data_IF_084070565948
#
_entry.id   IF_084070565948
#
_cell.length_a   1.000
_cell.length_b   1.000
_cell.length_c   1.000
_cell.angle_alpha   90.00
_cell.angle_beta   90.00
_cell.angle_gamma   90.00
#
_symmetry.space_group_name_H-M   'P 1'
#
loop_
_entity.id
_entity.type
_entity.pdbx_description
1 polymer ?
#
# COMPACT_ATOMS: atom_id res chain seq x y z
N UNK A 1 7.79 -10.15 16.00
CA UNK A 1 7.50 -8.65 15.36
C UNK A 1 7.09 -9.00 14.38
N UNK A 2 6.24 -9.65 14.04
CA UNK A 2 5.29 -10.59 12.64
C UNK A 2 4.17 -9.76 12.50
N UNK A 3 3.72 -8.46 12.71
CA UNK A 3 1.97 -7.73 12.36
C UNK A 3 1.71 -8.23 10.92
N UNK A 4 2.92 -8.15 9.82
CA UNK A 4 2.58 -8.67 8.63
C UNK A 4 3.14 -10.31 8.19
N UNK A 5 3.44 -10.76 9.22
CA UNK A 5 3.47 -12.02 8.84
C UNK A 5 2.30 -13.16 8.56
N UNK A 6 0.98 -13.11 9.41
CA UNK A 6 0.10 -13.39 9.56
C UNK A 6 -0.60 -13.45 7.92
N UNK A 7 -0.70 -12.25 8.02
CA UNK A 7 -1.32 -11.65 6.52
C UNK A 7 -0.85 -11.64 5.24
N UNK A 8 0.47 -11.66 5.36
CA UNK A 8 1.20 -12.53 3.79
C UNK A 8 1.19 -13.69 3.89
N UNK A 9 1.17 -14.87 5.08
CA UNK A 9 0.99 -15.73 4.97
C UNK A 9 -0.12 -16.55 4.15
N UNK A 10 -1.48 -16.31 4.71
CA UNK A 10 -2.49 -16.71 4.22
C UNK A 10 -2.63 -15.84 2.59
N UNK A 11 -2.12 -15.29 2.21
CA UNK A 11 -2.28 -14.74 0.99
C UNK A 11 -1.32 -15.72 -0.11
N UNK A 12 0.03 -16.02 0.37
CA UNK A 12 0.56 -16.84 0.09
C UNK A 12 0.17 -18.29 -0.20
N UNK A 13 -1.08 -18.41 0.47
CA UNK A 13 -1.74 -19.60 0.73
C UNK A 13 -2.70 -19.96 0.14
N UNK A 14 -3.00 -18.94 -0.90
CA UNK A 14 -4.20 -19.09 -2.04
C UNK A 14 -3.74 -18.72 -2.93
N UNK A 15 -2.51 -18.90 -3.45
CA UNK A 15 -1.55 -18.77 -4.52
C UNK A 15 -0.73 -17.56 -5.16
N UNK A 16 -0.11 -17.73 -6.18
CA UNK A 16 1.13 -16.77 -6.33
C UNK A 16 0.61 -15.87 -7.05
N UNK A 17 -0.55 -15.79 -7.54
CA UNK A 17 -0.84 -14.48 -7.95
C UNK A 17 -1.39 -13.66 -7.26
N UNK A 18 -2.56 -14.07 -6.35
CA UNK A 18 -3.15 -13.45 -4.99
C UNK A 18 -1.76 -12.89 -4.10
N UNK A 19 -0.72 -13.87 -3.58
CA UNK A 19 0.39 -13.03 -3.28
C UNK A 19 0.97 -11.99 -3.96
N UNK A 20 1.15 -11.85 -5.53
CA UNK A 20 1.55 -10.82 -5.94
C UNK A 20 0.66 -9.42 -5.63
N UNK A 21 -0.36 -9.70 -5.63
CA UNK A 21 -1.89 -8.75 -5.87
C UNK A 21 -1.27 -8.02 -4.25
N UNK A 22 -1.60 -8.56 -3.45
CA UNK A 22 -1.28 -8.66 -2.34
C UNK A 22 0.30 -7.77 -1.66
N UNK A 23 1.40 -8.73 -1.75
CA UNK A 23 2.82 -7.47 -1.71
C UNK A 23 2.65 -6.12 -2.86
N UNK A 24 1.76 -6.35 -3.79
CA UNK A 24 2.04 -4.77 -4.68
C UNK A 24 1.18 -4.04 -3.77
N UNK A 25 -0.25 -3.87 -2.99
CA UNK A 25 -0.98 -3.50 -2.07
C UNK A 25 -0.13 -3.11 -1.33
N UNK A 26 0.05 -3.88 -0.57
CA UNK A 26 1.03 -4.21 1.43
C UNK A 26 2.30 -3.08 0.97
N UNK A 27 3.12 -2.92 -0.20
CA UNK A 27 4.07 -1.95 0.01
C UNK A 27 3.81 -0.84 -0.89
N UNK A 28 2.82 -0.92 -1.61
CA UNK A 28 1.99 0.45 -1.82
C UNK A 28 1.87 1.41 -0.42
N UNK A 29 1.04 0.62 0.37
CA UNK A 29 0.43 1.37 1.53
C UNK A 29 1.71 1.54 2.51
N UNK A 30 2.56 0.78 2.50
CA UNK A 30 3.53 0.79 3.69
C UNK A 30 4.52 2.00 3.50
N UNK A 31 4.90 2.46 2.14
CA UNK A 31 5.30 3.40 1.46
C UNK A 31 5.05 4.65 2.59
N UNK A 32 3.17 4.58 2.03
CA UNK A 32 2.46 5.40 2.24
C UNK A 32 2.40 6.35 3.71
N UNK A 33 2.18 4.88 4.81
CA UNK A 33 2.25 5.12 6.28
C UNK A 33 3.86 5.40 6.56
N UNK A 34 5.15 5.03 6.20
CA UNK A 34 5.99 5.91 6.23
C UNK A 34 6.45 7.35 5.94
N UNK A 35 5.41 7.72 5.06
CA UNK A 35 5.50 9.12 4.65
C UNK A 35 5.35 9.93 5.79
N UNK A 36 4.18 9.46 6.70
CA UNK A 36 3.91 10.33 7.64
C UNK A 36 4.73 10.67 8.93
N UNK A 37 5.31 9.62 9.21
CA UNK A 37 6.38 9.88 10.48
C UNK A 37 7.51 10.92 9.78
N UNK A 38 7.89 10.32 8.32
CA UNK A 38 9.01 11.40 7.65
C UNK A 38 8.46 13.06 7.41
N UNK A 39 7.18 12.92 7.47
CA UNK A 39 6.65 14.15 7.50
C UNK A 39 6.63 14.94 8.72
N UNK A 40 5.97 14.43 9.34
CA UNK A 40 6.47 14.47 10.84
C UNK A 40 7.79 14.90 11.32
N UNK A 41 8.50 14.28 11.19
CA UNK A 41 9.87 14.25 11.31
C UNK A 41 10.62 15.34 11.17
N UNK A 42 10.33 15.90 9.44
CA UNK A 42 10.64 16.95 8.71
C UNK A 42 9.97 18.15 8.87
N UNK A 43 8.99 18.49 9.65
CA UNK A 43 8.12 19.17 10.23
C UNK A 43 8.42 20.11 11.44
N UNK A 44 7.72 21.88 11.10
CA UNK A 44 8.25 22.61 12.43
C UNK A 44 8.36 21.64 13.95
N UNK A 45 8.09 20.56 14.15
CA UNK A 45 8.20 20.01 15.46
C UNK A 45 9.09 19.11 15.14
N UNK A 46 9.55 19.07 14.03
CA UNK A 46 11.07 17.93 14.15
C UNK A 46 12.03 18.51 13.86
N UNK A 47 12.01 18.57 12.53
CA UNK A 47 14.07 19.20 12.43
C UNK A 47 13.44 20.76 11.72
N UNK A 48 12.40 20.94 11.44
CA UNK A 48 11.45 22.50 10.70
C UNK A 48 12.29 22.00 9.49
N UNK A 49 12.60 21.51 8.54
CA UNK A 49 13.05 21.41 7.54
C UNK A 49 11.61 22.49 6.75
N UNK A 50 10.17 21.63 6.52
CA UNK A 50 8.99 21.72 5.72
C UNK A 50 8.67 23.19 6.52
N UNK A 51 8.14 23.95 5.50
CA UNK A 51 7.02 24.83 6.90
C UNK A 51 5.54 24.58 6.55
N UNK A 52 5.36 25.53 7.62
CA UNK A 52 3.88 25.09 8.29
C UNK A 52 2.56 24.79 7.50
N UNK A 53 3.05 25.33 6.40
CA UNK A 53 1.83 25.16 4.70
C UNK A 53 2.50 24.33 4.02
N UNK A 54 3.14 23.27 3.69
CA UNK A 54 3.84 22.39 2.97
C UNK A 54 3.69 21.25 4.01
N UNK A 55 3.78 21.25 5.39
CA UNK A 55 3.60 20.10 6.18
C UNK A 55 2.06 19.74 6.01
N UNK A 56 1.00 20.47 6.46
CA UNK A 56 -0.29 20.46 6.59
C UNK A 56 -0.89 20.10 4.85
N UNK A 57 0.00 20.68 3.59
CA UNK A 57 -0.33 19.71 2.20
C UNK A 57 0.14 18.50 2.24
N UNK A 58 0.87 17.80 2.63
CA UNK A 58 1.08 16.80 2.24
C UNK A 58 0.21 16.37 3.26
N UNK A 59 0.04 16.46 4.39
CA UNK A 59 -1.23 15.78 5.62
C UNK A 59 -2.56 15.29 4.37
N UNK A 60 -2.47 16.58 3.96
CA UNK A 60 -4.01 16.47 2.98
C UNK A 60 -3.52 15.18 1.75
N UNK A 61 -2.88 15.39 0.69
CA UNK A 61 -2.34 14.66 -0.38
C UNK A 61 -2.10 13.39 0.06
N UNK A 62 -0.82 13.14 0.90
CA UNK A 62 -0.88 11.55 1.63
C UNK A 62 -1.78 10.63 2.00
N UNK A 63 -3.27 11.52 2.29
CA UNK A 63 -4.27 10.21 3.00
C UNK A 63 -5.34 10.35 1.31
N UNK A 64 -5.00 11.03 0.51
CA UNK A 64 -5.96 11.20 -0.89
C UNK A 64 -4.84 9.99 -1.57
N UNK A 65 -3.69 10.24 -2.01
CA UNK A 65 -3.01 8.57 -2.05
C UNK A 65 -3.38 7.74 -1.45
N UNK A 66 -3.22 7.73 -0.43
CA UNK A 66 -3.40 6.30 0.46
C UNK A 66 -5.05 5.60 0.13
N UNK A 67 -6.07 6.19 -0.03
CA UNK A 67 -7.80 6.17 -0.25
C UNK A 67 -7.32 5.97 -1.91
N UNK A 68 -7.61 7.19 -2.47
CA UNK A 68 -7.75 6.73 -4.24
C UNK A 68 -6.83 5.93 -5.01
N UNK A 69 -5.51 6.01 -3.91
CA UNK A 69 -4.26 5.13 -5.20
C UNK A 69 -4.52 3.46 -5.00
N UNK A 70 -4.66 3.92 -3.30
CA UNK A 70 -5.14 2.72 -2.86
C UNK A 70 -6.57 1.59 -3.30
N UNK A 71 -7.40 2.43 -3.47
CA UNK A 71 -8.26 1.56 -4.70
C UNK A 71 -8.31 1.68 -6.13
N UNK A 72 -7.38 2.25 -6.57
CA UNK A 72 -6.88 1.92 -7.86
C UNK A 72 -5.98 0.66 -8.32
N UNK A 73 -5.25 0.67 -7.59
CA UNK A 73 -4.03 -0.37 -6.80
C UNK A 73 -4.98 -1.91 -6.62
N UNK A 74 -5.62 -2.01 -5.80
CA UNK A 74 -6.56 -2.89 -5.66
C UNK A 74 -7.51 -3.56 -6.77
N UNK A 75 -8.55 -2.56 -6.76
CA UNK A 75 -9.04 -3.17 -8.25
C UNK A 75 -8.68 -3.33 -9.55
N UNK A 76 -7.25 -2.81 -9.65
CA UNK A 76 -6.53 -3.52 -10.58
C UNK A 76 -6.04 -4.75 -10.50
N UNK A 77 -5.86 -4.98 -9.10
CA UNK A 77 -5.37 -6.45 -8.83
C UNK A 77 -6.24 -7.23 -8.93
N UNK A 78 -7.28 -7.01 -8.30
CA UNK A 78 -8.64 -7.99 -8.74
C UNK A 78 -9.22 -8.79 -9.61
N UNK A 79 -9.36 -7.05 -10.76
CA UNK A 79 -9.44 -7.25 -12.12
C UNK A 79 -8.24 -8.46 -12.86
N UNK A 80 -7.13 -8.36 -12.55
CA UNK A 80 -6.20 -9.06 -12.71
C UNK A 80 -6.34 -10.82 -12.11
N UNK A 81 -7.05 -10.61 -11.07
CA UNK A 81 -6.82 -12.16 -11.03
C UNK A 81 -8.38 -12.59 -11.24
N UNK A 82 -9.09 -12.56 -11.54
CA UNK A 82 -10.61 -12.10 -12.67
C UNK A 82 -10.11 -12.45 -13.61
N UNK A 83 -9.52 -12.09 -14.45
CA UNK A 83 -9.29 -12.55 -15.91
C UNK A 83 -8.09 -13.35 -15.82
N UNK A 84 -7.76 -14.19 -15.17
CA UNK A 84 -6.73 -15.37 -15.08
C UNK A 84 -7.47 -16.66 -15.36
N UNK A 85 -7.39 -16.76 -16.81
CA UNK A 85 -8.64 -18.50 -17.25
C UNK A 85 -7.97 -19.26 -16.00
N UNK A 86 -8.95 -20.40 -15.52
CA UNK A 86 -8.95 -21.09 -14.87
C UNK A 86 -8.07 -22.57 -15.81
N UNK A 87 -6.13 -22.31 -16.34
CA UNK A 87 -6.09 -22.88 -17.14
C UNK A 87 -4.80 -24.51 -16.64
N UNK A 88 -5.18 -24.09 -15.52
CA UNK A 88 -4.58 -25.70 -14.78
C UNK A 88 -5.34 -26.30 -13.58
N UNK A 89 -6.93 -26.14 -14.05
CA UNK A 89 -8.06 -27.52 -13.70
C UNK A 89 -7.91 -28.70 -14.24
N UNK A 90 -6.81 -28.73 -15.65
CA UNK A 90 -6.91 -30.08 -16.57
C UNK A 90 -5.83 -30.33 -17.06
N UNK A 91 -4.95 -30.27 -15.98
CA UNK A 91 -3.72 -31.16 -16.21
C UNK A 91 -3.16 -32.59 -14.70
#
# INVERSE_FOLDING_TARGET
>A
MDALGPLRRRAYSQGPALAAVYNKALSFLTILWIAYPVIWALGPIGIGVLDSFTEKLLFVVVPILSKVGFSIVDLSGLRSLREQPQELAFE
#
